data_IF_178170558881
#
_entry.id   IF_178170558881
#
_cell.length_a   1.000
_cell.length_b   1.000
_cell.length_c   1.000
_cell.angle_alpha   90.00
_cell.angle_beta   90.00
_cell.angle_gamma   90.00
#
_symmetry.space_group_name_H-M   'P 1'
#
loop_
_entity.id
_entity.type
_entity.pdbx_description
1 polymer ?
#
# COMPACT_ATOMS: atom_id res chain seq x y z
N UNK A 1 17.05 5.34 -9.67
CA UNK A 1 15.96 4.00 -10.06
C UNK A 1 16.85 2.52 -9.83
N UNK A 2 18.07 2.21 -9.59
CA UNK A 2 18.63 1.05 -9.33
C UNK A 2 18.55 0.76 -7.91
N UNK A 3 18.60 1.46 -6.56
CA UNK A 3 18.04 1.44 -5.36
C UNK A 3 16.65 1.47 -4.95
N UNK A 4 15.80 1.49 -5.68
CA UNK A 4 14.72 1.15 -5.75
C UNK A 4 13.85 -0.37 -6.18
N UNK A 5 15.13 -1.18 -6.63
CA UNK A 5 14.87 -2.63 -7.29
C UNK A 5 14.77 -3.33 -6.83
N UNK A 6 15.41 -3.80 -5.67
CA UNK A 6 14.89 -4.78 -4.37
C UNK A 6 13.51 -4.42 -3.89
N UNK A 7 13.04 -3.01 -3.68
CA UNK A 7 11.68 -2.37 -3.31
C UNK A 7 10.56 -3.37 -4.17
N UNK A 8 10.95 -2.78 -5.25
CA UNK A 8 9.98 -3.27 -6.34
C UNK A 8 10.03 -4.92 -6.70
N UNK A 9 10.95 -5.14 -6.17
CA UNK A 9 10.95 -6.88 -6.36
C UNK A 9 10.09 -7.49 -5.25
N UNK A 10 10.28 -6.59 -4.44
CA UNK A 10 9.14 -6.84 -2.70
C UNK A 10 7.80 -6.68 -2.83
N UNK A 11 7.77 -5.72 -3.72
CA UNK A 11 6.17 -5.32 -4.46
C UNK A 11 5.65 -6.32 -5.14
N UNK A 12 6.39 -7.00 -6.54
CA UNK A 12 5.95 -7.84 -6.87
C UNK A 12 5.83 -9.30 -5.92
N UNK A 13 6.55 -9.27 -5.30
CA UNK A 13 6.57 -10.36 -4.11
C UNK A 13 5.43 -10.39 -3.30
N UNK A 14 4.68 -9.12 -2.76
CA UNK A 14 3.31 -8.49 -2.17
C UNK A 14 2.61 -9.05 -2.91
N UNK A 15 2.45 -8.46 -4.16
CA UNK A 15 0.99 -8.67 -5.17
C UNK A 15 0.97 -10.14 -5.77
N UNK A 16 1.79 -11.35 -5.80
CA UNK A 16 1.48 -12.46 -5.52
C UNK A 16 0.93 -13.39 -4.43
N UNK A 17 1.35 -12.69 -3.22
CA UNK A 17 1.09 -13.26 -1.77
C UNK A 17 -0.53 -12.40 -1.47
N UNK A 18 -0.54 -10.95 -1.93
CA UNK A 18 -2.50 -10.70 -2.21
C UNK A 18 -2.87 -11.27 -2.59
N UNK A 19 -2.73 -12.34 -3.93
CA UNK A 19 -3.37 -12.85 -4.40
C UNK A 19 -3.88 -14.39 -4.15
N UNK A 20 -2.90 -14.87 -3.71
CA UNK A 20 -3.05 -16.27 -2.87
C UNK A 20 -3.86 -16.25 -1.79
N UNK A 21 -3.42 -14.83 -0.91
CA UNK A 21 -4.12 -14.43 0.18
C UNK A 21 -5.75 -14.24 0.34
N UNK A 22 -5.77 -13.08 -0.62
CA UNK A 22 -6.97 -12.47 -0.96
C UNK A 22 -8.24 -13.55 -1.35
N UNK A 23 -7.74 -14.28 -2.25
CA UNK A 23 -8.51 -15.04 -3.36
C UNK A 23 -9.55 -14.32 -4.28
N UNK A 24 -9.24 -12.90 -4.48
CA UNK A 24 -9.40 -12.43 -4.95
C UNK A 24 -10.79 -11.18 -4.36
N UNK A 25 -10.82 -11.52 -3.22
CA UNK A 25 -11.11 -10.94 -1.75
C UNK A 25 -10.47 -9.31 -1.89
N UNK A 26 -11.64 -7.97 -1.06
CA UNK A 26 -10.53 -6.70 -0.89
C UNK A 26 -9.37 -6.55 -0.26
N UNK A 27 -9.29 -7.47 0.80
CA UNK A 27 -8.13 -7.97 1.65
C UNK A 27 -7.08 -8.70 0.93
N UNK A 28 -6.23 -8.70 2.24
CA UNK A 28 -5.09 -9.91 2.49
C UNK A 28 -6.21 -10.46 3.63
N UNK A 29 -6.58 -10.43 4.06
CA UNK A 29 -7.75 -11.20 5.01
C UNK A 29 -8.76 -11.63 4.76
N UNK A 30 -9.29 -11.71 3.28
CA UNK A 30 -10.60 -11.80 2.52
C UNK A 30 -11.31 -10.74 2.56
N UNK A 31 -12.52 -11.29 2.80
CA UNK A 31 -13.22 -10.05 2.77
C UNK A 31 -13.33 -8.87 4.06
N UNK A 32 -12.54 -9.21 5.16
CA UNK A 32 -11.80 -8.38 6.11
C UNK A 32 -10.69 -7.85 6.02
N UNK A 33 -10.59 -7.16 7.05
CA UNK A 33 -9.11 -6.37 6.91
C UNK A 33 -8.49 -7.34 8.29
N UNK A 34 -7.65 -8.00 7.76
CA UNK A 34 -6.43 -8.86 8.19
C UNK A 34 -4.93 -8.46 8.97
N UNK A 35 -4.07 -9.10 9.21
CA UNK A 35 -3.10 -8.95 10.06
C UNK A 35 -2.17 -8.53 8.71
N UNK A 36 -2.06 -8.86 7.44
CA UNK A 36 -1.07 -8.40 6.83
C UNK A 36 -1.77 -6.88 6.41
N UNK A 37 -2.87 -7.16 6.36
CA UNK A 37 -3.67 -5.22 5.97
C UNK A 37 -2.97 -4.37 6.43
N UNK A 38 -3.00 -4.69 7.88
CA UNK A 38 -2.45 -4.01 8.80
C UNK A 38 -1.00 -3.28 8.96
N UNK A 39 -0.28 -4.51 8.75
CA UNK A 39 0.89 -4.88 8.13
C UNK A 39 1.73 -3.82 7.24
N UNK A 40 0.95 -4.26 6.39
CA UNK A 40 1.20 -3.40 5.24
C UNK A 40 0.60 -1.95 4.90
N UNK A 41 -0.55 -1.83 5.59
CA UNK A 41 -1.44 -0.35 6.13
C UNK A 41 -0.48 0.56 6.29
N UNK A 42 0.70 0.14 7.46
CA UNK A 42 0.89 1.01 8.45
C UNK A 42 2.16 1.86 7.12
N UNK A 43 2.43 1.21 6.33
CA UNK A 43 3.37 2.28 5.16
C UNK A 43 2.49 3.27 4.12
N UNK A 44 1.07 2.94 4.58
CA UNK A 44 0.53 3.82 3.57
C UNK A 44 0.68 5.17 2.98
N UNK A 45 0.68 5.86 4.54
CA UNK A 45 0.78 7.26 4.70
C UNK A 45 2.50 7.17 3.52
N UNK A 46 3.13 6.91 4.36
CA UNK A 46 4.59 7.03 3.59
C UNK A 46 4.36 6.74 2.02
N UNK A 47 4.39 5.75 1.75
CA UNK A 47 3.67 5.50 0.06
C UNK A 47 3.11 6.91 -0.72
N UNK A 48 2.34 7.42 -0.38
CA UNK A 48 1.35 8.95 -0.25
C UNK A 48 2.22 9.61 -0.30
N UNK A 49 3.04 9.83 0.72
CA UNK A 49 4.40 11.15 0.85
C UNK A 49 5.11 11.02 -0.06
N UNK A 50 5.75 9.88 -0.43
CA UNK A 50 6.76 9.69 -1.42
C UNK A 50 6.03 9.85 -2.72
N UNK A 51 4.97 9.49 -2.95
CA UNK A 51 4.45 9.68 -4.61
C UNK A 51 4.19 11.23 -4.71
N UNK A 52 3.59 12.35 -3.62
CA UNK A 52 3.21 13.30 -3.40
C UNK A 52 4.83 14.22 -3.70
N UNK A 53 5.77 13.81 -3.05
CA UNK A 53 7.07 14.60 -2.73
C UNK A 53 8.29 14.12 -3.92
N UNK A 54 8.20 13.29 -4.64
CA UNK A 54 9.07 12.32 -5.15
C UNK A 54 8.23 12.13 -6.65
N UNK A 55 7.14 11.83 -6.93
CA UNK A 55 6.53 11.14 -8.29
C UNK A 55 6.99 9.89 -8.12
N UNK A 56 6.82 9.35 -6.90
CA UNK A 56 7.47 7.49 -6.78
C UNK A 56 5.79 6.71 -6.64
N UNK A 57 5.66 6.07 -7.56
CA UNK A 57 4.32 5.05 -7.44
C UNK A 57 5.12 3.82 -6.97
N UNK A 58 5.00 3.64 -5.36
CA UNK A 58 5.79 2.50 -5.08
C UNK A 58 4.27 1.38 -5.45
N UNK A 59 3.22 1.59 -5.53
CA UNK A 59 1.90 0.67 -5.66
C UNK A 59 1.87 0.89 -7.37
N UNK A 60 1.66 0.62 -8.44
CA UNK A 60 1.29 1.03 -9.17
C UNK A 60 0.41 0.35 -10.47
N UNK A 61 -0.07 0.08 -11.34
CA UNK A 61 -1.30 -0.21 -11.84
C UNK A 61 -0.54 -1.10 -13.17
N UNK A 62 0.50 -1.39 -13.52
CA UNK A 62 1.98 -1.69 -14.29
C UNK A 62 1.90 -3.10 -13.68
N UNK A 63 2.55 -2.52 -12.48
CA UNK A 63 3.54 -3.57 -11.58
C UNK A 63 2.51 -4.28 -10.64
N UNK A 64 1.82 -3.37 -9.79
CA UNK A 64 0.83 -3.81 -8.87
C UNK A 64 -0.42 -3.84 -8.93
N UNK A 65 -1.50 -4.46 -9.74
CA UNK A 65 -2.64 -3.87 -10.02
C UNK A 65 -3.75 -4.21 -9.11
N UNK A 66 -3.24 -5.12 -8.28
CA UNK A 66 -3.74 -5.70 -7.11
C UNK A 66 -3.73 -4.88 -5.75
N UNK A 67 -2.67 -4.93 -5.70
CA UNK A 67 -2.29 -3.57 -4.33
C UNK A 67 -2.15 -2.37 -4.70
N UNK A 68 -1.76 -2.00 -6.12
CA UNK A 68 -2.86 -0.60 -6.26
C UNK A 68 -4.45 -0.07 -6.10
N UNK A 69 -4.99 -1.27 -6.04
CA UNK A 69 -6.73 -1.22 -5.92
C UNK A 69 -6.56 -1.18 -4.26
N UNK A 70 -5.96 -2.03 -3.59
CA UNK A 70 -5.77 -2.42 -2.69
C UNK A 70 -5.61 -1.04 -1.45
N UNK A 71 -4.65 -0.23 -1.76
CA UNK A 71 -4.20 0.89 -1.34
C UNK A 71 -5.51 1.93 -1.08
N UNK A 72 -6.04 1.73 -2.06
CA UNK A 72 -7.17 2.98 -2.43
C UNK A 72 -8.33 2.31 -2.02
N UNK A 73 -8.85 1.33 -1.09
CA UNK A 73 -9.25 0.58 -0.87
C UNK A 73 -9.36 0.80 0.95
N UNK A 74 -7.98 0.53 1.11
CA UNK A 74 -7.21 0.38 2.45
C UNK A 74 -7.42 1.93 3.40
N UNK A 75 -7.26 3.12 2.02
CA UNK A 75 -7.09 4.63 2.66
C UNK A 75 -8.44 5.11 2.90
N UNK A 76 -9.85 4.33 2.72
CA UNK A 76 -10.67 4.98 3.04
C UNK A 76 -11.47 4.13 4.08
N UNK A 77 -10.76 3.62 4.78
CA UNK A 77 -11.69 3.10 5.95
C UNK A 77 -11.56 4.24 6.93
N UNK A 78 -12.33 4.19 8.11
CA UNK A 78 -12.20 5.10 8.82
C UNK A 78 -11.57 5.25 9.57
N UNK A 79 -10.87 3.37 10.26
CA UNK A 79 -9.87 3.73 11.32
C UNK A 79 -8.80 4.02 10.80
N UNK A 80 -8.26 3.99 9.47
CA UNK A 80 -7.17 4.28 8.74
C UNK A 80 -7.20 5.48 8.41
N UNK A 81 -8.19 6.22 8.37
CA UNK A 81 -8.57 7.97 8.02
C UNK A 81 -8.38 8.89 9.63
N UNK A 82 -8.64 7.92 10.73
CA UNK A 82 -8.45 8.63 12.39
C UNK A 82 -6.98 8.32 12.68
N UNK A 83 -6.13 7.70 12.18
CA UNK A 83 -5.13 7.18 12.21
C UNK A 83 -3.62 8.09 11.43
N UNK A 84 -4.17 7.80 10.29
CA UNK A 84 -3.02 8.21 9.25
C UNK A 84 -3.15 9.76 9.96
N UNK A 85 -1.48 9.85 9.77
CA UNK A 85 -1.48 11.35 10.10
C UNK A 85 -1.74 11.82 8.78
N UNK A 86 -2.54 13.11 8.56
CA UNK A 86 -2.43 14.01 7.68
C UNK A 86 -1.18 14.22 6.94
N UNK A 87 -0.83 13.46 5.52
CA UNK A 87 0.28 13.57 5.04
C UNK A 87 0.98 14.70 4.66
N UNK A 88 0.36 15.91 5.06
CA UNK A 88 1.18 17.52 4.93
C UNK A 88 1.76 18.04 6.64
N UNK A 89 1.30 16.97 7.66
CA UNK A 89 1.37 17.09 9.01
C UNK A 89 2.93 16.19 9.45
N UNK A 90 2.95 14.99 8.04
CA UNK A 90 4.01 14.20 8.32
C UNK A 90 5.69 14.87 7.96
N UNK A 91 5.97 16.01 8.30
CA UNK A 91 7.04 16.67 8.41
C UNK A 91 8.10 16.45 7.91
N UNK A 92 8.14 15.46 6.72
CA UNK A 92 9.70 15.41 6.22
C UNK A 92 9.47 16.56 4.85
N UNK A 93 9.93 17.80 5.76
CA UNK A 93 10.51 19.00 5.29
C UNK A 93 12.47 18.38 5.24
#
# INVERSE_FOLDING_TARGET
MELLKPTFAAVETLEAAFRECSKGRPFFGGDNVGYLDVMVGALVAWVHAAEARHGLKLFDASRSPLLNAWVDRFSKLDETKAVLPDIRKLGLV
#
